data_IF_742726271741
#
_entry.id   IF_742726271741
#
_cell.length_a   1.000
_cell.length_b   1.000
_cell.length_c   1.000
_cell.angle_alpha   90.00
_cell.angle_beta   90.00
_cell.angle_gamma   90.00
#
_symmetry.space_group_name_H-M   'P 1'
#
loop_
_entity.id
_entity.type
_entity.pdbx_description
1 polymer ?
#
# COMPACT_ATOMS: atom_id res chain seq x y z
N UNK A 1 1.25 7.53 -10.91
CA UNK A 1 2.19 8.65 -9.98
C UNK A 1 2.82 8.11 -8.61
N UNK A 2 3.54 7.94 -8.31
CA UNK A 2 4.31 7.35 -7.09
C UNK A 2 4.45 8.72 -6.10
N UNK A 3 3.87 9.13 -4.81
CA UNK A 3 3.91 9.61 -3.99
C UNK A 3 4.69 8.79 -2.65
N UNK A 4 5.48 9.58 -1.45
CA UNK A 4 5.97 9.16 -1.03
C UNK A 4 6.14 10.61 0.29
N UNK A 5 5.65 9.69 1.43
CA UNK A 5 5.51 10.09 2.64
C UNK A 5 6.55 9.79 4.04
N UNK A 6 7.63 10.35 3.99
CA UNK A 6 8.76 10.31 4.96
C UNK A 6 8.28 11.49 6.35
N UNK A 7 9.35 10.26 6.86
CA UNK A 7 9.15 10.78 8.69
C UNK A 7 9.68 10.21 9.40
N UNK A 8 9.78 10.69 10.67
CA UNK A 8 10.03 9.57 12.20
C UNK A 8 9.06 8.65 12.20
N UNK A 9 9.24 7.75 13.10
CA UNK A 9 8.55 7.66 13.64
C UNK A 9 7.25 8.28 14.73
N UNK A 10 6.23 8.26 14.56
CA UNK A 10 5.48 9.16 15.11
C UNK A 10 5.37 10.86 14.39
N UNK A 11 5.85 10.61 13.51
CA UNK A 11 5.53 11.76 12.44
C UNK A 11 3.95 12.17 12.19
N UNK A 12 2.91 11.18 12.40
CA UNK A 12 1.63 11.25 11.73
C UNK A 12 1.26 10.57 10.03
N UNK A 13 2.62 9.67 10.12
CA UNK A 13 2.34 8.90 8.33
C UNK A 13 1.15 8.07 8.30
N UNK A 14 0.90 7.34 9.62
CA UNK A 14 -0.05 6.08 9.49
C UNK A 14 -1.22 6.75 9.50
N UNK A 15 -1.49 8.15 10.35
CA UNK A 15 -2.67 8.40 10.95
C UNK A 15 -3.03 9.17 9.18
N UNK A 16 -2.35 10.11 8.76
CA UNK A 16 -2.64 10.74 7.57
C UNK A 16 -3.17 9.53 6.52
N UNK A 17 -2.67 8.18 6.33
CA UNK A 17 -2.63 7.15 5.64
C UNK A 17 -4.16 6.82 6.21
N UNK A 18 -4.36 6.85 7.36
CA UNK A 18 -5.88 6.05 7.56
C UNK A 18 -6.94 6.89 7.25
N UNK A 19 -6.65 8.54 7.39
CA UNK A 19 -7.76 9.49 7.05
C UNK A 19 -7.79 9.35 5.63
N UNK A 20 -6.69 9.33 4.73
CA UNK A 20 -6.96 9.46 3.36
C UNK A 20 -7.96 8.28 2.88
N UNK A 21 -7.40 7.13 3.28
CA UNK A 21 -7.98 5.87 3.11
C UNK A 21 -9.66 6.00 3.91
N UNK A 22 -10.05 7.34 5.05
CA UNK A 22 -11.15 7.05 5.06
C UNK A 22 -11.53 6.40 6.51
N UNK A 23 -10.36 5.68 7.00
CA UNK A 23 -10.79 4.86 8.15
C UNK A 23 -10.77 5.91 9.48
N UNK A 24 -10.28 6.69 9.19
CA UNK A 24 -10.33 8.02 10.01
C UNK A 24 -11.24 9.03 9.75
N UNK A 25 -12.04 9.47 10.62
CA UNK A 25 -12.85 10.89 10.74
C UNK A 25 -11.35 11.84 10.62
N UNK A 26 -11.61 12.86 9.86
CA UNK A 26 -10.79 13.96 9.62
C UNK A 26 -11.68 14.52 11.10
N UNK A 27 -11.48 15.85 12.02
CA UNK A 27 -11.33 16.62 13.16
C UNK A 27 -11.91 17.70 12.38
N UNK A 28 -11.39 18.27 11.12
CA UNK A 28 -11.72 19.37 10.61
C UNK A 28 -11.36 19.36 9.24
N UNK A 29 -11.82 20.10 8.26
CA UNK A 29 -11.76 19.97 6.57
C UNK A 29 -12.10 18.54 6.40
N UNK A 30 -12.20 17.97 4.65
CA UNK A 30 -12.45 17.10 4.45
C UNK A 30 -11.31 15.96 3.30
N UNK A 31 -11.56 15.36 3.11
CA UNK A 31 -10.52 14.38 2.30
C UNK A 31 -11.59 13.86 1.06
N UNK A 32 -11.08 14.07 -0.49
CA UNK A 32 -11.97 13.56 -1.71
C UNK A 32 -11.06 13.10 -2.45
N UNK A 33 -11.88 12.32 -2.67
CA UNK A 33 -10.93 11.63 -4.29
C UNK A 33 -12.13 11.47 -5.28
N UNK A 34 -11.69 12.01 -6.49
CA UNK A 34 -12.02 11.94 -8.01
C UNK A 34 -13.22 12.50 -7.43
N UNK A 35 -13.28 13.85 -6.51
CA UNK A 35 -13.74 14.74 -6.19
C UNK A 35 -15.44 14.03 -5.46
N UNK A 36 -15.47 12.72 -4.68
CA UNK A 36 -16.28 12.47 -3.89
C UNK A 36 -15.53 12.23 -2.55
N UNK A 37 -16.26 12.78 -1.14
CA UNK A 37 -15.60 12.73 0.05
C UNK A 37 -15.41 11.20 0.53
N UNK A 38 -14.55 10.38 1.22
CA UNK A 38 -13.81 9.37 1.48
C UNK A 38 -14.81 8.74 2.66
N UNK A 39 -14.67 9.22 3.58
CA UNK A 39 -15.19 9.16 4.81
C UNK A 39 -16.65 8.92 5.19
N UNK A 40 -16.82 7.45 5.59
CA UNK A 40 -18.62 6.92 5.16
C UNK A 40 -19.08 6.55 4.28
N UNK A 41 -18.17 6.36 3.15
CA UNK A 41 -18.49 6.59 1.44
C UNK A 41 -17.92 5.52 0.90
N UNK A 42 -18.82 4.01 0.86
CA UNK A 42 -18.14 2.92 0.11
C UNK A 42 -17.88 3.02 -1.03
N UNK A 43 -18.60 3.89 -1.82
CA UNK A 43 -18.14 3.49 -3.36
C UNK A 43 -16.89 4.56 -3.50
N UNK A 44 -16.14 5.30 -2.51
CA UNK A 44 -14.96 5.80 -2.86
C UNK A 44 -14.03 4.70 -2.26
N UNK A 45 -14.02 4.28 -1.79
CA UNK A 45 -13.04 3.12 -0.86
C UNK A 45 -13.05 2.09 -1.76
N UNK A 46 -13.89 1.39 -3.08
CA UNK A 46 -13.86 0.87 -3.72
C UNK A 46 -12.16 1.04 -4.76
N UNK A 47 -12.26 2.48 -4.73
CA UNK A 47 -11.40 2.75 -5.75
C UNK A 47 -9.60 2.80 -4.95
N UNK A 48 -9.81 2.37 -3.75
CA UNK A 48 -8.93 2.56 -2.84
C UNK A 48 -7.98 1.35 -1.81
N UNK A 49 -6.90 0.49 -1.94
CA UNK A 49 -6.45 -0.56 -1.41
C UNK A 49 -5.47 0.21 -0.61
N UNK A 50 -5.89 -0.42 1.42
CA UNK A 50 -4.86 0.24 2.17
C UNK A 50 -4.28 -1.10 2.55
N UNK A 51 -3.05 -1.15 2.55
CA UNK A 51 -2.33 -2.16 3.29
C UNK A 51 -1.46 -0.91 4.61
N UNK A 52 -2.05 -1.74 5.96
CA UNK A 52 -1.53 -0.70 6.94
C UNK A 52 -0.16 -1.71 7.47
N UNK A 53 0.76 -0.89 8.43
CA UNK A 53 2.21 -1.42 8.98
C UNK A 53 1.88 -2.37 10.02
N UNK A 54 0.73 -2.87 10.41
CA UNK A 54 -0.08 -3.64 11.48
C UNK A 54 -0.17 -4.63 10.62
N UNK A 55 0.56 -5.85 10.96
CA UNK A 55 0.49 -6.91 9.96
C UNK A 55 -0.91 -7.36 10.27
N UNK A 56 -1.40 -8.16 9.14
CA UNK A 56 -2.82 -8.19 8.92
C UNK A 56 -3.33 -9.60 10.05
N UNK A 57 -4.52 -9.10 11.04
CA UNK A 57 -4.78 -10.48 12.28
C UNK A 57 -5.30 -11.69 10.98
N UNK A 58 -4.96 -11.74 9.98
CA UNK A 58 -6.09 -12.71 9.24
C UNK A 58 -5.10 -14.56 9.46
N UNK A 59 -4.63 -14.78 10.92
CA UNK A 59 -3.91 -16.12 11.58
C UNK A 59 -4.11 -17.30 10.80
N UNK A 60 -5.71 -17.36 10.17
CA UNK A 60 -6.34 -18.76 10.21
C UNK A 60 -6.17 -18.83 8.11
N UNK A 61 -6.50 -17.42 7.61
CA UNK A 61 -6.04 -17.68 6.60
C UNK A 61 -5.43 -18.27 5.49
N UNK A 62 -5.52 -19.03 4.87
CA UNK A 62 -4.45 -19.18 3.41
C UNK A 62 -4.32 -18.29 2.36
N UNK A 63 -3.13 -18.25 1.40
CA UNK A 63 -3.28 -17.41 0.43
C UNK A 63 -4.53 -17.67 -0.50
N UNK A 64 -5.54 -18.82 -0.43
CA UNK A 64 -6.28 -19.53 -1.08
C UNK A 64 -7.31 -18.40 -0.65
N UNK A 65 -7.67 -18.23 0.84
CA UNK A 65 -8.71 -17.58 1.72
C UNK A 65 -8.30 -16.37 1.55
N UNK A 66 -7.12 -15.28 0.79
CA UNK A 66 -7.34 -13.87 0.66
C UNK A 66 -7.46 -13.62 -0.55
N UNK A 67 -7.46 -14.85 -1.80
CA UNK A 67 -7.70 -14.71 -3.00
C UNK A 67 -9.54 -14.40 -3.23
N UNK A 68 -10.37 -15.22 -2.06
CA UNK A 68 -11.43 -15.80 -2.36
C UNK A 68 -11.87 -14.42 -1.63
N UNK A 69 -11.21 -13.78 -0.70
CA UNK A 69 -11.61 -12.53 0.36
C UNK A 69 -11.78 -11.45 -0.34
N UNK A 70 -10.77 -11.20 -1.39
CA UNK A 70 -10.30 -9.74 -1.88
C UNK A 70 -11.28 -10.06 -3.06
N UNK A 71 -11.40 -11.28 -3.96
CA UNK A 71 -12.40 -11.06 -5.02
C UNK A 71 -13.90 -10.93 -4.46
N UNK A 72 -13.95 -11.58 -3.63
CA UNK A 72 -15.14 -10.45 -2.96
C UNK A 72 -15.73 -9.41 -2.65
N UNK A 73 -14.58 -8.61 -2.16
CA UNK A 73 -14.32 -7.02 -1.89
C UNK A 73 -14.18 -6.08 -3.22
N UNK A 74 -13.55 -6.77 -3.87
CA UNK A 74 -13.10 -5.74 -5.15
C UNK A 74 -14.02 -6.06 -6.51
N UNK A 75 -14.82 -5.25 -6.73
CA UNK A 75 -15.05 -5.92 -8.28
C UNK A 75 -14.59 -5.78 -9.12
N UNK A 76 -12.74 -5.19 -9.18
CA UNK A 76 -11.74 -5.06 -10.51
C UNK A 76 -10.68 -6.05 -9.36
N UNK A 77 -11.10 -7.00 -8.78
CA UNK A 77 -9.80 -7.84 -8.69
C UNK A 77 -9.99 -8.89 -9.88
N UNK A 78 -8.41 -9.46 -10.25
CA UNK A 78 -8.18 -9.67 -11.28
C UNK A 78 -7.10 -11.47 -10.64
N UNK A 79 -8.20 -12.36 -10.64
CA UNK A 79 -6.79 -13.80 -10.07
C UNK A 79 -6.05 -14.15 -10.83
N UNK A 80 -6.07 -13.84 -12.46
CA UNK A 80 -4.81 -14.03 -12.78
C UNK A 80 -3.47 -13.39 -12.41
N UNK A 81 -3.83 -12.03 -12.14
CA UNK A 81 -2.34 -11.47 -11.57
C UNK A 81 -2.47 -11.85 -10.37
N UNK A 82 -3.23 -12.09 -9.66
CA UNK A 82 -2.74 -12.65 -8.18
C UNK A 82 -1.99 -13.67 -8.37
N UNK A 83 -2.26 -14.96 -8.92
CA UNK A 83 -1.99 -16.01 -9.52
C UNK A 83 -0.16 -15.95 -10.04
N UNK A 84 -0.36 -15.07 -10.80
CA UNK A 84 0.88 -14.98 -11.42
C UNK A 84 1.90 -13.81 -10.09
N UNK A 85 1.47 -13.21 -9.32
CA UNK A 85 2.40 -12.42 -8.60
C UNK A 85 2.68 -13.59 -7.22
N UNK A 86 1.51 -14.32 -7.03
CA UNK A 86 1.57 -15.48 -5.68
C UNK A 86 3.18 -16.52 -6.14
N UNK A 87 2.94 -16.60 -7.81
CA UNK A 87 3.90 -17.95 -8.18
C UNK A 87 5.10 -17.32 -8.26
N UNK A 88 5.61 -15.57 -9.04
CA UNK A 88 6.73 -14.81 -8.85
C UNK A 88 7.55 -15.34 -7.11
N UNK A 89 6.48 -14.94 -6.41
CA UNK A 89 6.84 -14.64 -4.95
C UNK A 89 7.11 -16.37 -4.10
N UNK A 90 7.18 -17.21 -5.05
CA UNK A 90 7.08 -18.93 -4.21
C UNK A 90 6.47 -18.97 -2.95
N UNK A 91 5.06 -18.05 -2.44
CA UNK A 91 4.63 -18.20 -1.59
C UNK A 91 3.60 -19.80 -1.58
N UNK A 92 3.49 -20.73 -0.08
CA UNK A 92 2.64 -21.69 -0.21
C UNK A 92 0.97 -21.25 0.17
N UNK A 93 0.30 -21.64 -0.89
CA UNK A 93 -0.86 -21.02 -1.01
C UNK A 93 -1.96 -21.54 -0.02
N UNK A 94 -1.70 -22.54 0.78
CA UNK A 94 -2.65 -23.73 1.24
C UNK A 94 -1.99 -23.74 2.46
N UNK A 95 -0.75 -23.12 3.18
CA UNK A 95 0.04 -22.75 4.58
C UNK A 95 -0.61 -21.70 5.20
N UNK A 96 -1.43 -22.16 6.33
CA UNK A 96 -1.78 -20.85 6.85
C UNK A 96 -0.92 -19.51 7.24
N UNK A 97 -1.40 -17.77 7.33
CA UNK A 97 -0.83 -17.12 7.26
C UNK A 97 -0.02 -17.09 9.01
N UNK A 98 -0.82 -17.63 9.80
CA UNK A 98 0.18 -17.73 11.00
C UNK A 98 1.66 -18.37 10.95
N UNK A 99 1.76 -18.99 10.15
CA UNK A 99 2.87 -19.79 9.71
C UNK A 99 3.78 -18.82 8.46
N UNK A 100 3.54 -17.88 8.17
CA UNK A 100 4.60 -17.04 7.68
C UNK A 100 5.56 -16.28 8.29
N UNK A 101 6.38 -15.84 7.67
CA UNK A 101 7.45 -14.69 8.35
C UNK A 101 6.90 -13.38 8.14
N UNK A 102 6.87 -11.92 8.97
CA UNK A 102 6.23 -10.75 8.19
C UNK A 102 6.83 -10.74 7.00
N UNK A 103 8.01 -10.76 6.67
CA UNK A 103 7.92 -11.21 5.41
C UNK A 103 7.06 -11.07 4.26
N UNK A 104 6.68 -12.89 4.06
CA UNK A 104 5.85 -13.77 3.79
C UNK A 104 4.59 -12.93 3.72
N UNK A 105 4.09 -12.60 5.24
CA UNK A 105 2.65 -11.69 5.27
C UNK A 105 2.70 -10.74 4.14
N UNK A 106 3.52 -9.63 4.37
CA UNK A 106 3.80 -8.86 3.51
C UNK A 106 3.61 -8.65 1.95
N UNK A 107 4.20 -9.61 1.33
CA UNK A 107 4.11 -10.16 0.04
C UNK A 107 2.85 -10.50 -0.30
N UNK A 108 2.53 -11.34 0.08
CA UNK A 108 1.08 -12.01 -0.06
C UNK A 108 0.06 -10.67 0.46
N UNK A 109 -0.16 -9.77 1.12
CA UNK A 109 -0.75 -8.39 1.13
C UNK A 109 -0.59 -7.32 -0.36
N UNK A 110 0.67 -7.36 -0.46
CA UNK A 110 0.72 -6.69 -1.56
C UNK A 110 0.96 -6.93 -3.02
N UNK A 111 0.53 -8.51 -3.06
CA UNK A 111 0.05 -9.15 -4.02
C UNK A 111 -1.59 -8.80 -4.21
N UNK A 112 -1.66 -8.85 -3.40
CA UNK A 112 -3.09 -8.68 -3.31
C UNK A 112 -4.05 -7.14 -3.10
N UNK A 113 -3.31 -6.55 -3.02
CA UNK A 113 -3.43 -5.26 -3.38
C UNK A 113 -2.91 -4.83 -4.78
N UNK A 114 -1.89 -5.36 -5.65
CA UNK A 114 -1.92 -4.97 -6.89
C UNK A 114 -2.95 -5.70 -7.48
N UNK A 115 -3.47 -7.18 -7.38
CA UNK A 115 -4.28 -7.81 -8.04
C UNK A 115 -5.54 -7.46 -8.03
N UNK A 116 -6.35 -6.26 -7.03
CA UNK A 116 -7.43 -5.56 -6.72
C UNK A 116 -7.40 -4.70 -7.82
N UNK A 117 -7.05 -4.27 -8.46
CA UNK A 117 -6.63 -3.56 -9.38
C UNK A 117 -7.16 -2.15 -9.45
N UNK A 118 -7.32 -1.55 -7.91
CA UNK A 118 -7.88 -0.08 -7.95
C UNK A 118 -6.90 0.93 -8.09
N UNK A 119 -7.74 2.28 -8.17
CA UNK A 119 -7.13 3.39 -8.94
C UNK A 119 -5.73 3.93 -7.71
N UNK A 120 -6.00 3.63 -6.54
CA UNK A 120 -5.76 3.96 -5.63
C UNK A 120 -4.74 3.05 -4.31
N UNK A 121 -3.39 3.44 -4.66
CA UNK A 121 -3.15 2.25 -3.24
C UNK A 121 -2.10 2.80 -2.42
N UNK A 122 -2.54 2.60 -1.20
CA UNK A 122 -1.98 3.54 0.34
C UNK A 122 -1.11 2.35 0.71
N UNK A 123 0.39 2.50 0.92
CA UNK A 123 1.63 1.59 1.67
C UNK A 123 2.09 2.41 2.66
N UNK A 124 1.47 1.81 4.11
CA UNK A 124 2.12 2.04 5.08
C UNK A 124 2.99 0.83 5.63
N UNK A 125 4.37 1.79 5.47
CA UNK A 125 5.56 1.09 5.86
C UNK A 125 5.79 -0.60 5.34
N UNK A 126 5.21 -0.79 4.34
CA UNK A 126 5.38 -1.68 3.18
C UNK A 126 6.69 -2.69 3.14
N UNK A 127 7.80 -1.97 3.02
CA UNK A 127 8.71 -2.64 3.00
C UNK A 127 9.46 -3.21 4.04
N UNK A 128 8.76 -2.74 5.11
CA UNK A 128 9.59 -3.43 6.51
C UNK A 128 9.59 -4.92 7.22
N UNK A 129 10.72 -5.18 6.88
CA UNK A 129 11.23 -6.55 7.43
C UNK A 129 11.20 -7.46 6.00
N UNK A 130 11.63 -6.76 5.37
CA UNK A 130 11.67 -7.64 3.84
C UNK A 130 13.21 -7.48 4.06
N UNK A 131 14.25 -8.34 3.36
CA UNK A 131 15.77 -8.61 2.84
C UNK A 131 15.44 -8.14 1.97
N UNK A 132 16.85 -7.18 1.64
CA UNK A 132 16.90 -6.37 0.55
C UNK A 132 17.06 -6.99 -0.98
N UNK A 133 17.15 -8.19 -1.39
CA UNK A 133 16.80 -8.79 -2.52
C UNK A 133 14.96 -8.73 -2.67
N UNK A 134 14.28 -9.17 -1.90
CA UNK A 134 12.53 -9.44 -1.82
C UNK A 134 12.20 -7.96 -1.91
N UNK A 135 13.02 -7.05 -1.00
CA UNK A 135 12.20 -5.84 -1.30
C UNK A 135 12.75 -4.94 -2.47
N UNK A 136 13.67 -5.28 -3.18
CA UNK A 136 13.88 -4.59 -5.12
C UNK A 136 12.49 -5.52 -5.89
N UNK A 137 12.63 -6.38 -5.98
CA UNK A 137 11.75 -7.75 -6.39
C UNK A 137 10.27 -7.05 -6.24
N UNK A 138 9.92 -6.90 -5.01
CA UNK A 138 8.22 -6.21 -4.82
C UNK A 138 8.18 -4.79 -5.11
N UNK A 139 9.44 -3.91 -4.88
CA UNK A 139 9.37 -2.39 -5.67
C UNK A 139 9.18 -2.54 -7.17
N UNK A 140 10.04 -3.47 -8.12
CA UNK A 140 9.88 -3.55 -9.42
C UNK A 140 8.69 -3.92 -9.65
N UNK A 141 8.01 -4.63 -9.04
CA UNK A 141 6.29 -5.62 -9.16
C UNK A 141 5.56 -4.10 -9.34
N UNK A 142 5.65 -3.93 -7.94
CA UNK A 142 4.97 -2.31 -7.65
C UNK A 142 5.06 -1.29 -8.97
N UNK A 143 5.97 -1.26 -9.52
CA UNK A 143 6.29 0.23 -9.84
C UNK A 143 6.10 -0.19 -11.78
N UNK A 144 6.27 -1.21 -12.37
CA UNK A 144 6.05 -1.96 -13.74
C UNK A 144 4.25 -2.05 -13.46
N UNK A 145 3.63 -2.31 -12.28
CA UNK A 145 2.10 -2.58 -12.39
C UNK A 145 1.53 -1.04 -12.21
N UNK A 146 2.06 -0.05 -11.65
CA UNK A 146 1.47 1.64 -11.19
C UNK A 146 1.97 2.11 -12.87
N UNK A 147 3.07 2.14 -13.15
CA UNK A 147 2.98 2.30 -14.71
C UNK A 147 2.29 2.08 -15.52
N UNK A 148 2.14 0.82 -15.85
CA UNK A 148 1.28 0.18 -17.00
C UNK A 148 -0.07 0.33 -16.80
N UNK A 149 -1.08 0.66 -15.59
CA UNK A 149 -1.85 1.13 -16.04
C UNK A 149 -2.57 2.54 -15.39
N UNK A 150 -1.73 3.38 -15.33
CA UNK A 150 -1.77 4.58 -14.81
C UNK A 150 -2.37 4.87 -13.26
N UNK A 151 -1.89 4.27 -12.47
CA UNK A 151 -2.40 4.10 -11.03
C UNK A 151 -1.71 4.97 -10.50
N UNK A 152 -2.22 5.32 -9.03
CA UNK A 152 -1.69 6.26 -7.99
C UNK A 152 -0.96 5.67 -6.78
N UNK A 153 0.34 5.31 -6.38
CA UNK A 153 0.55 4.91 -5.38
C UNK A 153 1.32 6.22 -4.51
N UNK A 154 0.33 5.73 -2.82
CA UNK A 154 1.27 6.75 -1.72
C UNK A 154 1.64 4.99 -1.36
N UNK A 155 2.99 5.79 -0.45
CA UNK A 155 3.80 5.03 0.33
C UNK A 155 4.31 5.93 1.31
N UNK A 156 4.43 5.31 3.10
CA UNK A 156 5.39 5.91 3.39
C UNK A 156 6.29 4.96 3.87
N UNK A 157 7.49 6.13 4.88
CA UNK A 157 8.80 5.28 5.05
C UNK A 157 9.37 5.93 5.94
N UNK A 158 9.95 5.49 6.90
CA UNK A 158 10.88 6.13 7.97
C UNK A 158 12.75 6.44 7.17
N UNK A 159 12.41 5.54 5.98
CA UNK A 159 13.76 5.94 5.25
C UNK A 159 14.21 6.70 3.74
N UNK A 160 14.70 8.12 3.62
CA UNK A 160 14.61 9.05 3.07
C UNK A 160 15.22 8.31 1.80
N UNK A 161 15.93 7.29 1.78
CA UNK A 161 16.54 6.89 0.57
C UNK A 161 15.58 6.32 -0.14
N UNK A 162 14.68 5.06 0.63
CA UNK A 162 13.71 4.59 0.00
C UNK A 162 13.44 5.17 -0.75
N UNK A 163 12.31 6.49 0.07
CA UNK A 163 11.63 7.04 -1.02
C UNK A 163 12.33 8.07 -2.16
N UNK A 164 13.38 8.56 -2.13
CA UNK A 164 14.21 9.09 -2.92
C UNK A 164 14.33 7.87 -4.44
N UNK A 165 14.30 7.13 -4.11
CA UNK A 165 14.74 6.01 -5.11
C UNK A 165 13.04 5.16 -5.66
N UNK A 166 12.00 5.46 -5.15
CA UNK A 166 10.94 4.92 -5.75
C UNK A 166 9.89 6.10 -5.94
N UNK A 167 9.80 7.20 -5.30
CA UNK A 167 8.67 7.82 -5.92
C UNK A 167 8.86 8.97 -6.55
N UNK A 168 8.19 9.73 -7.09
CA UNK A 168 7.91 10.98 -7.81
C UNK A 168 8.03 12.18 -7.73
N UNK A 169 7.02 12.25 -6.17
CA UNK A 169 6.88 13.31 -5.42
C UNK A 169 7.15 13.06 -3.77
N UNK A 170 7.99 13.46 -3.12
CA UNK A 170 7.89 13.52 -1.61
C UNK A 170 7.35 14.64 -0.96
N UNK A 171 6.94 14.19 0.35
CA UNK A 171 6.32 15.17 1.21
C UNK A 171 6.88 14.58 2.85
N UNK A 172 7.91 15.16 3.41
CA UNK A 172 8.15 15.31 4.76
C UNK A 172 7.04 15.56 5.71
N UNK A 173 6.48 14.66 6.37
CA UNK A 173 5.84 15.14 7.71
C UNK A 173 6.96 14.67 9.27
N UNK A 174 6.46 16.26 9.87
CA UNK A 174 7.09 16.34 11.24
C UNK A 174 5.98 16.40 12.10
N UNK A 175 6.05 15.79 13.03
CA UNK A 175 4.89 16.54 14.80
C UNK A 175 3.40 16.51 14.16
N UNK A 176 2.83 15.82 12.74
CA UNK A 176 1.77 15.87 12.48
C UNK A 176 1.61 17.01 11.33
N UNK A 177 2.58 17.59 10.93
CA UNK A 177 2.77 18.63 10.18
C UNK A 177 3.43 18.01 8.36
N UNK A 178 2.93 19.07 7.77
CA UNK A 178 3.88 18.82 6.23
C UNK A 178 5.00 19.95 6.38
N UNK A 179 6.36 19.47 6.57
CA UNK A 179 7.37 20.63 6.16
C UNK A 179 7.42 21.42 4.77
N UNK A 180 7.63 19.94 4.16
CA UNK A 180 7.98 20.28 2.44
C UNK A 180 7.01 19.06 1.68
N UNK A 181 6.38 19.58 0.07
CA UNK A 181 6.13 18.32 -0.67
C UNK A 181 6.92 18.99 -2.12
N UNK A 182 7.85 18.14 -2.82
CA UNK A 182 8.41 18.13 -3.89
C UNK A 182 8.30 17.62 -4.72
N UNK A 183 8.66 17.82 -6.06
CA UNK A 183 9.09 17.04 -6.57
C UNK A 183 10.67 16.14 -6.30
N UNK A 184 10.44 15.18 -6.84
CA UNK A 184 11.96 14.29 -6.38
C UNK A 184 13.02 14.82 -7.37
N UNK A 185 12.70 15.00 -8.51
CA UNK A 185 13.75 15.69 -9.35
C UNK A 185 14.27 16.78 -9.06
N UNK A 186 13.51 17.75 -8.41
CA UNK A 186 13.43 18.78 -8.13
C UNK A 186 14.66 18.93 -6.85
N UNK A 187 15.13 18.06 -6.44
CA UNK A 187 15.96 17.45 -4.66
C UNK A 187 17.22 16.85 -5.46
N UNK A 188 17.53 16.45 -6.19
CA UNK A 188 18.75 15.54 -6.68
C UNK A 188 19.51 16.81 -7.18
#
# INVERSE_FOLDING_TARGET
>A
CIYGFVGSNGAGKSTLLRVISGIYRPDSGSVTIDKTEVYDRPQAKENIFFVSDETVQFSRLTVNDLNSFYQCSYPTFDDKVFDDLISKLDLPRKKPLSQFSKGMKRQAIVAAALACRTKYILLDEAFDGLDPAMRKLIRTMIVDDIFDRGATLVVSSHNITEIGELCDKAMLLHKGEVIFAKDIDDVR
#
